data_IF_157824170237
#
_entry.id   IF_157824170237
#
_cell.length_a   1.000
_cell.length_b   1.000
_cell.length_c   1.000
_cell.angle_alpha   90.00
_cell.angle_beta   90.00
_cell.angle_gamma   90.00
#
_symmetry.space_group_name_H-M   'P 1'
#
loop_
_entity.id
_entity.type
_entity.pdbx_description
1 polymer ?
#
# COMPACT_ATOMS: atom_id res chain seq x y z
N UNK A 1 -19.46 26.79 2.91
CA UNK A 1 -18.03 26.29 3.11
C UNK A 1 -18.56 24.54 3.59
N UNK A 2 -18.32 23.70 2.07
CA UNK A 2 -18.12 22.48 1.85
C UNK A 2 -16.86 22.20 3.04
N UNK A 3 -16.88 21.46 4.30
CA UNK A 3 -15.37 21.04 4.71
C UNK A 3 -15.52 19.99 3.77
N UNK A 4 -13.96 20.06 2.94
CA UNK A 4 -13.12 19.20 2.27
C UNK A 4 -12.94 18.02 3.01
N UNK A 5 -14.06 16.59 2.90
CA UNK A 5 -13.74 15.33 3.06
C UNK A 5 -12.62 15.17 3.12
N UNK A 6 -12.20 14.31 4.06
CA UNK A 6 -10.55 13.43 3.55
C UNK A 6 -10.81 12.81 2.60
N UNK A 7 -10.11 12.66 1.32
CA UNK A 7 -10.54 11.58 0.18
C UNK A 7 -10.13 10.32 0.62
N UNK A 8 -10.59 9.19 0.92
CA UNK A 8 -10.37 7.78 1.06
C UNK A 8 -10.01 7.23 -0.46
N UNK A 9 -8.99 6.43 -0.14
CA UNK A 9 -8.59 6.48 -1.99
C UNK A 9 -9.17 5.14 -2.41
N UNK A 10 -9.99 4.61 -1.53
CA UNK A 10 -10.77 3.55 -2.05
C UNK A 10 -11.08 4.27 -3.80
N UNK A 11 -11.22 2.97 -4.71
CA UNK A 11 -11.99 3.37 -5.81
C UNK A 11 -12.89 3.77 -6.03
N UNK A 12 -14.02 3.55 -5.39
CA UNK A 12 -15.29 4.58 -5.25
C UNK A 12 -15.07 5.98 -4.86
N UNK A 13 -14.28 6.03 -4.33
CA UNK A 13 -13.75 7.89 -3.94
C UNK A 13 -13.42 8.48 -5.17
N UNK A 14 -12.58 7.72 -5.43
CA UNK A 14 -11.86 7.96 -7.06
C UNK A 14 -12.75 8.24 -8.09
N UNK A 15 -13.61 7.02 -8.11
CA UNK A 15 -15.11 7.11 -9.25
C UNK A 15 -15.57 8.43 -9.02
N UNK A 16 -16.08 8.90 -8.15
CA UNK A 16 -17.05 10.35 -7.31
C UNK A 16 -16.77 11.12 -7.18
N UNK A 17 -14.88 11.53 -7.18
CA UNK A 17 -14.36 12.92 -6.67
C UNK A 17 -14.51 13.71 -7.92
N UNK A 18 -15.21 15.11 -7.95
CA UNK A 18 -14.85 15.73 -9.27
C UNK A 18 -13.74 16.33 -9.78
N UNK A 19 -12.52 15.83 -8.89
CA UNK A 19 -11.60 17.03 -9.51
C UNK A 19 -10.98 15.19 -10.44
N UNK A 20 -11.66 14.53 -10.38
CA UNK A 20 -11.24 12.88 -11.49
C UNK A 20 -12.26 13.24 -12.31
N UNK A 21 -13.27 13.74 -12.08
CA UNK A 21 -14.42 13.83 -13.44
C UNK A 21 -13.83 14.43 -14.48
N UNK A 22 -12.82 15.47 -14.43
CA UNK A 22 -12.23 16.50 -15.20
C UNK A 22 -11.46 16.46 -15.65
N UNK A 23 -10.66 15.29 -15.88
CA UNK A 23 -9.60 14.40 -16.70
C UNK A 23 -9.63 12.86 -17.00
N UNK A 24 -10.69 12.77 -17.65
CA UNK A 24 -11.12 11.70 -18.03
C UNK A 24 -10.36 10.94 -19.38
N UNK A 25 -9.52 12.16 -20.09
CA UNK A 25 -8.40 11.59 -20.92
C UNK A 25 -7.33 10.99 -20.17
N UNK A 26 -7.14 11.11 -18.98
CA UNK A 26 -5.75 10.53 -18.21
C UNK A 26 -6.08 9.13 -17.29
N UNK A 27 -7.78 9.33 -17.50
CA UNK A 27 -8.16 7.81 -16.64
C UNK A 27 -9.15 6.94 -17.23
N UNK A 28 -9.49 6.02 -16.59
CA UNK A 28 -10.19 4.49 -16.85
C UNK A 28 -11.28 4.47 -15.92
N UNK A 29 -12.41 4.39 -15.43
CA UNK A 29 -13.25 4.16 -14.56
C UNK A 29 -14.47 2.93 -14.85
N UNK A 30 -14.40 1.85 -14.50
CA UNK A 30 -15.79 0.84 -15.13
C UNK A 30 -15.67 0.33 -13.22
N UNK A 31 -16.78 -0.75 -13.47
CA UNK A 31 -16.54 -1.66 -11.80
C UNK A 31 -15.97 -2.84 -11.60
N UNK A 32 -14.99 -2.97 -12.78
CA UNK A 32 -14.05 -3.82 -13.05
C UNK A 32 -12.49 -3.16 -12.43
N UNK A 33 -12.55 -2.24 -12.81
CA UNK A 33 -10.87 -2.14 -12.44
C UNK A 33 -10.87 -0.02 -12.66
N UNK A 34 -9.94 0.52 -12.28
CA UNK A 34 -9.37 1.46 -13.00
C UNK A 34 -7.76 1.78 -13.37
N UNK A 35 -7.96 2.55 -13.98
CA UNK A 35 -6.48 2.90 -14.32
C UNK A 35 -6.59 4.40 -14.94
N UNK A 36 -5.25 4.74 -14.59
CA UNK A 36 -4.46 5.84 -14.31
C UNK A 36 -3.19 6.05 -15.47
N UNK A 37 -3.48 7.21 -16.30
CA UNK A 37 -2.31 6.94 -17.37
C UNK A 37 -0.77 8.27 -16.93
N UNK A 38 -1.54 9.49 -16.31
CA UNK A 38 -0.87 10.91 -16.16
C UNK A 38 -1.33 11.00 -14.91
N UNK A 39 -0.21 10.71 -13.29
CA UNK A 39 -0.93 11.43 -12.02
C UNK A 39 -0.77 12.56 -12.62
N UNK A 40 0.48 13.29 -12.78
CA UNK A 40 0.46 14.92 -12.87
C UNK A 40 -0.25 15.69 -13.50
N UNK A 41 -0.81 14.99 -14.42
CA UNK A 41 -1.96 15.65 -15.22
C UNK A 41 -3.47 15.44 -14.44
N UNK A 42 -3.51 14.48 -13.52
CA UNK A 42 -4.45 14.87 -12.64
C UNK A 42 -4.64 15.57 -11.33
N UNK A 43 -3.37 16.34 -11.46
CA UNK A 43 -3.41 17.80 -10.04
C UNK A 43 -3.04 16.57 -8.55
N UNK A 44 -1.90 17.09 -8.33
CA UNK A 44 -1.17 16.60 -7.33
C UNK A 44 -1.85 16.30 -5.80
N UNK A 45 -3.49 16.81 -5.83
CA UNK A 45 -4.23 16.82 -4.73
C UNK A 45 -4.75 15.63 -3.73
N UNK A 46 -4.49 14.51 -4.75
CA UNK A 46 -4.95 13.63 -4.15
C UNK A 46 -4.47 12.62 -2.71
N UNK A 47 -2.84 12.94 -2.85
CA UNK A 47 -1.83 12.86 -2.00
C UNK A 47 -1.64 13.43 -1.42
N UNK A 48 -1.97 13.65 0.11
CA UNK A 48 -0.61 14.53 0.82
C UNK A 48 0.57 13.72 1.52
N UNK A 49 1.58 14.56 1.24
CA UNK A 49 3.06 13.68 1.97
C UNK A 49 2.79 14.00 3.28
N UNK A 50 3.03 12.84 4.14
CA UNK A 50 2.91 12.49 5.31
C UNK A 50 1.87 12.63 5.80
N UNK A 51 0.93 12.08 5.51
CA UNK A 51 -0.67 11.59 5.78
C UNK A 51 -0.71 10.52 4.91
N UNK A 52 -0.81 9.14 5.91
CA UNK A 52 -1.09 7.47 5.79
C UNK A 52 -2.22 7.54 5.28
N UNK A 53 -3.02 6.90 4.24
CA UNK A 53 -4.18 6.42 3.79
C UNK A 53 -4.56 4.25 3.49
N UNK A 54 -5.48 4.13 3.25
CA UNK A 54 -5.94 2.86 3.32
C UNK A 54 -6.17 2.80 1.54
N UNK A 55 -5.40 2.07 0.79
CA UNK A 55 -5.59 1.43 -0.49
C UNK A 55 -6.64 0.32 -0.21
N UNK A 56 -7.56 0.31 -0.05
CA UNK A 56 -8.60 -1.07 -0.48
C UNK A 56 -8.53 -2.19 -1.80
N UNK A 57 -8.15 -1.56 -2.63
CA UNK A 57 -7.66 -2.47 -3.89
C UNK A 57 -6.33 -2.01 -4.17
N UNK A 58 -5.99 -3.57 -4.58
CA UNK A 58 -4.71 -3.81 -4.93
C UNK A 58 -4.20 -3.16 -6.19
N UNK A 59 -3.18 -2.47 -6.06
CA UNK A 59 -2.37 -1.93 -6.92
C UNK A 59 -0.81 -1.99 -7.72
N UNK A 60 -1.10 -2.08 -9.36
CA UNK A 60 0.40 -1.92 -9.98
C UNK A 60 0.88 -0.60 -10.24
N UNK A 61 1.50 -0.13 -9.82
CA UNK A 61 1.88 0.75 -9.71
C UNK A 61 3.45 0.96 -10.74
N UNK A 62 3.24 2.07 -11.61
CA UNK A 62 4.76 2.35 -12.63
C UNK A 62 4.94 3.23 -12.20
N UNK A 63 6.69 3.98 -12.21
CA UNK A 63 7.13 4.85 -11.67
C UNK A 63 7.57 5.39 -13.13
N UNK A 64 7.13 6.82 -14.23
CA UNK A 64 7.63 6.84 -15.18
C UNK A 64 8.54 8.09 -15.21
N UNK A 65 8.83 8.51 -13.78
CA UNK A 65 9.90 9.93 -13.61
C UNK A 65 9.69 10.08 -12.33
N UNK A 66 11.24 10.79 -12.02
CA UNK A 66 11.41 11.01 -10.35
C UNK A 66 11.76 10.34 -9.68
N UNK A 67 11.43 10.44 -8.52
CA UNK A 67 11.85 9.16 -7.31
C UNK A 67 10.81 9.91 -6.13
N UNK A 68 10.34 8.86 -5.43
CA UNK A 68 9.62 9.71 -4.01
C UNK A 68 10.22 8.28 -2.81
N UNK A 69 9.36 8.52 -1.94
CA UNK A 69 9.64 7.51 -0.93
C UNK A 69 8.64 6.77 -0.20
N UNK A 70 8.05 6.13 -0.63
CA UNK A 70 6.88 5.32 -0.32
C UNK A 70 6.87 4.21 1.22
N UNK A 71 5.93 3.89 2.20
CA UNK A 71 5.85 3.36 2.69
C UNK A 71 4.78 2.49 2.90
N UNK A 72 4.58 0.99 2.62
CA UNK A 72 3.73 0.33 2.24
C UNK A 72 3.55 -0.83 3.62
N UNK A 73 2.50 -0.75 4.03
CA UNK A 73 2.42 -1.62 5.25
C UNK A 73 3.58 -1.39 6.31
N UNK A 74 4.77 -0.33 7.03
CA UNK A 74 5.64 -0.14 7.81
C UNK A 74 6.82 -0.44 6.71
N UNK A 75 6.77 -1.04 5.89
CA UNK A 75 7.77 -1.24 4.75
C UNK A 75 8.05 -0.03 3.87
N UNK A 76 9.67 0.72 4.42
CA UNK A 76 9.50 1.58 2.98
C UNK A 76 10.41 1.37 1.96
N UNK A 77 9.93 1.78 0.68
CA UNK A 77 10.51 1.79 -0.84
C UNK A 77 10.50 3.21 -1.08
N UNK A 78 12.38 3.41 -1.79
CA UNK A 78 12.90 4.66 -2.57
C UNK A 78 12.09 4.02 -3.85
N UNK A 79 10.93 4.92 -4.67
CA UNK A 79 10.49 4.42 -5.85
C UNK A 79 11.25 5.58 -6.45
N UNK A 80 11.92 4.61 -7.95
CA UNK A 80 12.39 5.68 -8.93
C UNK A 80 12.01 5.21 -10.97
N UNK A 81 12.58 6.43 -11.33
CA UNK A 81 12.10 6.11 -12.90
C UNK A 81 12.41 4.53 -13.21
N UNK A 82 11.38 3.60 -13.62
CA UNK A 82 11.48 2.29 -14.26
C UNK A 82 11.43 1.30 -13.05
N UNK A 83 10.45 1.50 -11.95
CA UNK A 83 10.53 0.83 -10.64
C UNK A 83 8.85 0.47 -11.10
N UNK A 84 8.27 -0.52 -11.00
CA UNK A 84 7.76 -1.42 -10.67
C UNK A 84 7.07 -1.42 -9.23
N UNK A 85 5.52 -0.88 -8.56
CA UNK A 85 5.25 -1.28 -7.33
C UNK A 85 4.41 -1.89 -7.35
N UNK A 86 4.10 -3.27 -6.25
CA UNK A 86 3.32 -4.02 -6.81
C UNK A 86 2.34 -3.97 -5.25
N UNK A 87 1.39 -3.33 -5.06
CA UNK A 87 0.78 -2.77 -3.70
C UNK A 87 -0.24 -3.94 -3.64
N UNK A 88 -0.61 -4.18 -2.38
CA UNK A 88 -1.41 -5.51 -1.95
C UNK A 88 -2.71 -4.46 -1.72
N UNK A 89 -3.68 -5.38 -1.85
CA UNK A 89 -5.27 -4.63 -1.30
C UNK A 89 -5.14 -4.78 0.30
N UNK A 90 -6.17 -3.56 0.87
CA UNK A 90 -6.14 -3.31 2.42
C UNK A 90 -4.86 -3.02 2.82
N UNK A 91 -3.83 -2.33 1.66
CA UNK A 91 -2.53 -1.54 2.75
C UNK A 91 -2.50 -0.39 3.06
N UNK A 92 -1.63 -0.27 4.20
CA UNK A 92 -1.55 0.78 4.48
C UNK A 92 -0.68 1.44 4.10
N UNK A 93 -0.74 2.45 3.01
CA UNK A 93 0.47 3.54 2.68
C UNK A 93 0.77 5.14 2.67
N UNK A 94 1.99 5.67 3.09
CA UNK A 94 2.34 6.83 3.22
C UNK A 94 3.89 6.71 2.53
N UNK A 95 3.08 8.15 1.93
CA UNK A 95 3.86 8.93 0.84
C UNK A 95 4.87 9.66 1.94
N UNK A 96 6.25 9.94 1.71
CA UNK A 96 6.98 11.05 2.58
C UNK A 96 7.49 11.73 1.71
N UNK A 97 7.96 11.40 0.83
CA UNK A 97 8.79 12.69 -0.19
C UNK A 97 8.10 11.89 -1.75
N UNK A 98 8.05 13.55 -2.32
CA UNK A 98 8.29 12.84 -3.72
C UNK A 98 8.96 14.23 -4.28
N UNK A 99 9.78 13.59 -5.60
CA UNK A 99 10.66 14.99 -6.73
C UNK A 99 9.15 15.73 -7.41
N UNK A 100 9.79 17.13 -7.18
CA UNK A 100 8.47 17.64 -8.38
C UNK A 100 7.76 17.70 -9.52
N UNK A 101 8.79 16.56 -9.91
CA UNK A 101 8.28 15.98 -11.87
C UNK A 101 7.91 14.20 -11.36
N UNK A 102 7.98 14.18 -10.41
CA UNK A 102 7.40 12.72 -9.92
C UNK A 102 5.99 12.07 -10.61
N UNK A 103 6.10 11.52 -11.46
CA UNK A 103 5.38 11.15 -12.52
C UNK A 103 5.08 9.66 -12.45
N UNK A 104 3.83 9.03 -12.43
CA UNK A 104 2.78 7.33 -12.72
C UNK A 104 2.10 7.06 -13.07
N UNK A 105 2.07 5.93 -13.54
CA UNK A 105 0.50 5.01 -13.61
C UNK A 105 0.18 4.10 -12.96
N UNK A 106 -0.70 3.79 -12.81
CA UNK A 106 -1.58 3.15 -12.24
C UNK A 106 -2.81 2.00 -12.69
N UNK A 107 -2.79 1.18 -12.13
CA UNK A 107 -3.96 -0.24 -13.00
C UNK A 107 -4.33 -0.32 -11.29
N UNK A 108 -5.80 -0.54 -11.09
CA UNK A 108 -5.97 -0.77 -9.75
C UNK A 108 -7.73 -1.73 -10.33
N UNK A 109 -6.71 -3.24 -10.21
CA UNK A 109 -8.22 -4.12 -10.50
C UNK A 109 -9.14 -4.22 -8.86
N UNK A 110 -10.64 -4.37 -9.26
CA UNK A 110 -10.95 -4.67 -8.10
C UNK A 110 -10.98 -6.29 -7.67
N UNK A 111 -11.38 -6.40 -6.12
CA UNK A 111 -11.14 -8.37 -6.07
C UNK A 111 -11.79 -9.18 -6.93
N UNK A 112 -13.25 -8.58 -6.79
CA UNK A 112 -13.72 -9.53 -7.73
C UNK A 112 -13.72 -9.76 -9.31
N UNK A 113 -12.99 -8.87 -9.25
CA UNK A 113 -12.38 -8.68 -11.18
C UNK A 113 -10.98 -9.37 -11.63
N UNK A 114 -10.03 -9.89 -10.55
CA UNK A 114 -9.25 -10.69 -10.61
C UNK A 114 -9.46 -11.91 -8.77
N UNK A 115 -9.93 -12.48 -9.11
CA UNK A 115 -10.08 -13.82 -7.80
C UNK A 115 -9.00 -14.70 -8.03
N UNK A 116 -8.09 -14.60 -9.12
CA UNK A 116 -7.04 -15.70 -9.39
C UNK A 116 -5.95 -14.74 -8.59
N UNK A 117 -5.87 -13.57 -8.37
CA UNK A 117 -4.76 -12.59 -7.57
C UNK A 117 -4.61 -13.03 -5.78
N UNK A 118 -6.09 -13.40 -5.88
CA UNK A 118 -5.62 -13.53 -4.26
C UNK A 118 -5.22 -14.94 -3.65
N UNK A 119 -4.46 -15.99 -4.40
CA UNK A 119 -4.12 -17.19 -4.10
C UNK A 119 -2.61 -17.76 -5.10
N UNK A 120 -2.25 -17.40 -6.01
CA UNK A 120 -1.24 -17.87 -6.80
C UNK A 120 -0.38 -17.37 -7.63
N UNK A 121 -0.24 -16.34 -8.12
CA UNK A 121 0.59 -15.92 -8.72
C UNK A 121 1.94 -15.21 -7.95
N UNK A 122 2.12 -14.37 -6.85
CA UNK A 122 2.53 -13.83 -5.93
C UNK A 122 2.90 -14.59 -4.84
N UNK A 123 4.12 -15.10 -4.21
CA UNK A 123 4.29 -15.32 -2.99
C UNK A 123 4.05 -15.22 -1.40
N UNK A 124 2.96 -15.68 -0.51
CA UNK A 124 2.13 -15.37 0.45
C UNK A 124 3.24 -13.52 1.21
N UNK A 125 4.55 -14.44 0.93
CA UNK A 125 5.06 -13.18 1.70
C UNK A 125 5.16 -11.92 1.16
N UNK A 126 5.14 -11.98 -0.22
CA UNK A 126 5.30 -10.18 -0.86
C UNK A 126 3.48 -10.06 -1.29
N UNK A 127 2.39 -10.10 -1.43
CA UNK A 127 1.23 -10.04 -1.37
C UNK A 127 0.86 -9.79 -0.45
N UNK A 128 1.37 -9.07 1.27
CA UNK A 128 1.16 -8.96 2.12
C UNK A 128 2.21 -7.74 2.80
N UNK A 129 3.19 -7.19 1.96
CA UNK A 129 4.47 -6.49 2.59
C UNK A 129 4.28 -5.41 1.10
N UNK A 130 3.51 -5.60 -0.25
CA UNK A 130 3.84 -4.96 -1.26
C UNK A 130 5.36 -5.35 -2.05
N UNK A 131 5.66 -5.09 -3.16
CA UNK A 131 6.35 -5.19 -4.03
C UNK A 131 7.19 -4.30 -4.88
N UNK A 132 8.60 -3.79 -5.03
CA UNK A 132 9.39 -3.21 -5.56
C UNK A 132 10.28 -4.29 -6.20
N UNK A 133 10.35 -3.81 -7.94
CA UNK A 133 10.73 -4.38 -8.63
C UNK A 133 11.50 -3.01 -9.63
N UNK A 134 13.16 -3.08 -10.10
CA UNK A 134 13.43 -2.15 -10.62
C UNK A 134 13.80 -2.75 -12.00
N UNK A 135 13.24 -2.29 -13.08
CA UNK A 135 13.22 -3.14 -14.39
C UNK A 135 14.84 -2.34 -15.45
N UNK A 136 14.93 -3.68 -16.09
CA UNK A 136 15.88 -3.25 -16.71
C UNK A 136 15.29 -2.56 -18.47
N UNK A 137 16.14 -2.11 -19.15
CA UNK A 137 15.25 -1.21 -20.53
C UNK A 137 14.39 -2.30 -20.70
N UNK A 138 14.28 -3.14 -21.50
CA UNK A 138 14.15 -4.34 -22.24
C UNK A 138 12.61 -4.80 -21.56
N UNK A 139 12.85 -5.21 -20.16
CA UNK A 139 11.56 -5.56 -19.35
C UNK A 139 10.61 -4.11 -19.23
N UNK A 140 11.29 -3.19 -18.93
CA UNK A 140 10.60 -1.62 -18.56
C UNK A 140 9.41 -1.23 -20.61
N UNK A 141 9.97 -1.76 -21.79
CA UNK A 141 9.45 -1.69 -22.67
C UNK A 141 8.20 -2.74 -23.36
N UNK A 142 8.47 -4.08 -22.38
CA UNK A 142 7.69 -5.26 -22.49
C UNK A 142 6.26 -4.71 -21.74
N UNK A 143 7.09 -3.97 -20.31
CA UNK A 143 5.69 -3.39 -19.70
C UNK A 143 5.26 -2.08 -19.64
N UNK A 144 5.60 -1.83 -20.88
CA UNK A 144 5.18 -0.26 -21.10
C UNK A 144 4.09 -0.77 -22.11
N UNK A 145 4.27 -1.59 -22.88
CA UNK A 145 3.80 -2.70 -24.23
C UNK A 145 2.63 -2.82 -23.21
N UNK A 146 2.39 -3.52 -22.08
CA UNK A 146 0.81 -4.11 -21.50
C UNK A 146 0.20 -2.82 -20.98
N UNK A 147 0.75 -1.93 -20.93
CA UNK A 147 -0.35 -0.46 -20.27
C UNK A 147 -0.64 0.11 -21.48
N UNK A 148 0.03 0.17 -22.24
CA UNK A 148 -0.28 0.56 -23.53
C UNK A 148 -1.90 0.19 -23.87
N UNK A 149 -1.43 -1.55 -24.23
CA UNK A 149 -2.28 -2.03 -24.51
C UNK A 149 -3.28 -2.06 -24.17
N UNK A 150 -3.46 -2.70 -22.63
CA UNK A 150 -4.54 -2.16 -21.76
C UNK A 150 -5.30 -1.30 -22.20
N UNK A 151 -4.82 -0.04 -22.27
CA UNK A 151 -5.45 1.44 -21.94
C UNK A 151 -6.11 1.40 -23.38
N UNK A 152 -5.84 1.23 -24.38
CA UNK A 152 -6.66 0.78 -25.81
C UNK A 152 -7.50 -0.02 -25.59
N UNK A 153 -7.36 -1.45 -25.40
CA UNK A 153 -8.49 -2.40 -24.79
C UNK A 153 -9.72 -1.81 -24.07
N UNK A 154 -9.39 -0.80 -23.20
CA UNK A 154 -10.04 -0.50 -22.09
C UNK A 154 -10.93 0.45 -22.59
N UNK A 155 -11.25 1.43 -23.72
CA UNK A 155 -11.43 2.04 -24.52
C UNK A 155 -11.97 1.60 -26.09
N UNK A 156 -12.60 0.35 -25.62
CA UNK A 156 -13.04 -0.53 -26.92
C UNK A 156 -14.78 -0.96 -26.65
N UNK A 157 -15.27 -0.48 -27.81
CA UNK A 157 -16.63 -0.58 -27.24
C UNK A 157 -17.04 -1.95 -28.49
N UNK A 158 -18.08 -2.91 -28.13
CA UNK A 158 -18.36 -2.98 -26.69
C UNK A 158 -17.11 -3.68 -25.96
N UNK A 159 -16.83 -3.34 -24.28
CA UNK A 159 -16.09 -3.58 -23.47
C UNK A 159 -15.84 -5.22 -23.42
N UNK A 160 -14.58 -5.45 -23.27
CA UNK A 160 -14.36 -6.71 -23.60
C UNK A 160 -13.49 -6.98 -22.63
N UNK A 161 -14.19 -7.45 -21.64
CA UNK A 161 -13.51 -8.04 -20.35
C UNK A 161 -13.05 -8.82 -20.01
N UNK A 162 -12.88 -9.99 -20.61
CA UNK A 162 -12.15 -11.07 -21.17
C UNK A 162 -10.49 -11.01 -21.22
N UNK A 163 -10.72 -10.18 -22.54
CA UNK A 163 -9.58 -9.80 -22.93
C UNK A 163 -8.26 -8.97 -22.08
N UNK A 164 -9.36 -8.06 -21.40
CA UNK A 164 -8.81 -7.04 -20.21
C UNK A 164 -8.27 -7.43 -18.96
N UNK A 165 -8.68 -8.90 -18.60
CA UNK A 165 -8.48 -9.85 -17.52
C UNK A 165 -7.55 -10.42 -17.56
N UNK A 166 -7.41 -10.96 -19.15
CA UNK A 166 -6.24 -12.14 -19.38
C UNK A 166 -4.75 -11.09 -19.32
N UNK A 167 -5.05 -10.08 -19.97
CA UNK A 167 -3.67 -9.23 -20.07
C UNK A 167 -3.38 -9.08 -18.73
N UNK A 168 -4.08 -8.43 -17.58
CA UNK A 168 -3.42 -8.40 -16.44
C UNK A 168 -3.19 -9.62 -16.07
N UNK A 169 -3.63 -10.48 -16.09
CA UNK A 169 -3.18 -11.82 -15.94
C UNK A 169 -1.68 -12.34 -15.84
N UNK A 170 -1.21 -11.85 -17.60
CA UNK A 170 -0.31 -11.94 -18.03
C UNK A 170 0.74 -10.79 -17.72
N UNK A 171 0.88 -9.70 -17.34
CA UNK A 171 1.34 -8.53 -16.56
C UNK A 171 1.78 -8.99 -15.43
N UNK A 172 1.09 -9.80 -14.35
CA UNK A 172 1.27 -10.29 -13.44
C UNK A 172 2.59 -11.59 -13.06
N UNK A 173 2.50 -12.28 -14.32
CA UNK A 173 3.43 -13.43 -14.29
C UNK A 173 4.54 -12.92 -15.07
N UNK A 174 4.43 -11.84 -15.97
CA UNK A 174 5.44 -11.35 -16.01
C UNK A 174 6.43 -10.38 -15.29
N UNK A 175 5.93 -10.01 -14.14
CA UNK A 175 6.16 -9.07 -12.90
C UNK A 175 6.94 -10.08 -12.11
N UNK A 176 6.11 -11.25 -11.86
CA UNK A 176 6.83 -12.46 -11.04
C UNK A 176 7.96 -13.12 -11.67
N UNK A 177 7.77 -13.34 -13.04
CA UNK A 177 9.27 -14.15 -13.56
C UNK A 177 10.21 -12.88 -13.28
N UNK A 178 10.13 -10.86 -13.61
CA UNK A 178 11.21 -10.64 -13.06
C UNK A 178 11.36 -10.58 -11.83
N UNK A 179 10.56 -10.55 -10.82
CA UNK A 179 10.63 -10.94 -9.50
C UNK A 179 11.89 -11.62 -9.16
N UNK A 180 11.65 -12.97 -9.68
CA UNK A 180 12.33 -14.49 -9.39
C UNK A 180 13.71 -14.39 -10.19
N UNK A 181 13.81 -13.90 -11.18
CA UNK A 181 15.05 -13.69 -11.72
C UNK A 181 15.94 -12.35 -11.33
N UNK A 182 15.31 -10.99 -11.08
CA UNK A 182 16.34 -10.44 -10.20
C UNK A 182 17.05 -10.84 -9.18
N UNK A 183 16.05 -11.27 -8.12
CA UNK A 183 16.49 -12.22 -6.92
C UNK A 183 17.43 -13.25 -7.20
N UNK A 184 17.85 -13.63 -8.43
CA UNK A 184 18.53 -14.34 -8.37
C UNK A 184 19.92 -13.95 -9.04
N UNK A 185 19.97 -12.63 -9.49
CA UNK A 185 20.92 -12.17 -10.36
C UNK A 185 21.74 -11.08 -8.72
N UNK A 186 21.24 -10.64 -8.11
CA UNK A 186 21.65 -10.37 -6.74
C UNK A 186 22.13 -11.45 -5.49
N UNK A 187 23.28 -11.86 -5.25
CA UNK A 187 23.43 -12.61 -4.37
C UNK A 187 22.93 -12.44 -3.20
N UNK A 188 22.03 -11.70 -2.95
CA UNK A 188 21.28 -11.61 -1.65
C UNK A 188 19.51 -12.52 -2.01
N UNK A 189 20.01 -13.95 -1.70
CA UNK A 189 18.84 -14.42 -1.18
C UNK A 189 18.72 -13.44 0.32
N UNK A 190 17.18 -13.09 0.59
CA UNK A 190 17.24 -12.13 1.98
C UNK A 190 17.99 -13.36 3.24
N UNK A 191 18.41 -12.82 4.01
CA UNK A 191 18.99 -13.58 5.10
C UNK A 191 17.66 -14.59 5.88
N UNK A 192 18.11 -15.49 6.35
CA UNK A 192 16.93 -15.88 7.53
C UNK A 192 15.77 -14.54 8.40
N UNK A 193 17.01 -13.98 8.64
CA UNK A 193 16.12 -13.24 9.69
C UNK A 193 14.96 -12.04 8.86
N UNK A 194 15.75 -11.45 7.47
CA UNK A 194 14.68 -10.68 7.05
C UNK A 194 13.60 -11.33 6.40
N UNK A 195 14.16 -12.52 6.44
CA UNK A 195 12.76 -13.45 5.60
C UNK A 195 12.04 -13.61 6.92
N UNK A 196 12.68 -13.37 8.32
CA UNK A 196 11.80 -13.77 9.62
C UNK A 196 11.07 -12.20 9.66
N UNK A 197 12.07 -11.10 9.96
CA UNK A 197 11.31 -9.58 9.77
C UNK A 197 10.46 -9.77 9.02
N UNK A 198 9.99 -9.92 7.41
CA UNK A 198 9.16 -9.72 6.94
C UNK A 198 7.66 -10.67 7.44
N UNK A 199 7.93 -11.85 7.51
CA UNK A 199 6.80 -12.13 7.96
C UNK A 199 6.27 -11.90 9.28
N UNK A 200 7.09 -11.44 10.34
CA UNK A 200 6.78 -10.39 11.59
C UNK A 200 6.01 -9.59 10.99
N UNK A 201 6.49 -8.27 10.12
CA UNK A 201 5.70 -7.27 9.69
C UNK A 201 4.32 -7.84 9.29
N UNK A 202 4.54 -8.65 8.38
CA UNK A 202 2.79 -9.27 7.56
C UNK A 202 2.00 -9.77 9.03
N UNK A 203 2.77 -10.15 10.38
CA UNK A 203 1.44 -10.61 11.31
C UNK A 203 1.28 -9.26 12.46
N UNK A 204 2.01 -8.37 12.00
CA UNK A 204 2.04 -6.91 12.53
C UNK A 204 0.58 -5.76 11.87
N UNK A 205 0.93 -6.02 10.92
CA UNK A 205 0.15 -5.59 9.50
C UNK A 205 -1.27 -5.90 10.04
N UNK A 206 -1.72 -7.49 10.09
CA UNK A 206 -2.76 -8.19 10.43
C UNK A 206 -3.62 -8.15 11.70
N UNK A 207 -2.71 -8.04 12.81
CA UNK A 207 -3.05 -8.13 13.71
C UNK A 207 -3.11 -7.28 14.97
N UNK A 208 -2.03 -6.30 14.92
CA UNK A 208 -1.93 -4.73 15.66
C UNK A 208 -2.66 -4.09 16.21
N UNK A 209 -4.00 -4.27 15.34
CA UNK A 209 -5.42 -3.37 16.09
C UNK A 209 -5.96 -4.04 17.33
N UNK A 210 -5.54 -5.35 17.46
CA UNK A 210 -6.17 -6.30 18.98
C UNK A 210 -5.25 -6.87 19.43
N UNK A 211 -3.89 -7.23 18.94
CA UNK A 211 -3.22 -8.22 19.13
C UNK A 211 -1.56 -6.87 19.47
N UNK A 212 -1.36 -6.73 20.95
CA UNK A 212 0.48 -6.18 21.08
C UNK A 212 0.68 -6.95 21.99
N UNK A 213 0.75 -8.15 22.61
CA UNK A 213 1.35 -8.94 23.04
C UNK A 213 2.58 -9.80 22.10
N UNK A 214 3.70 -9.71 22.50
CA UNK A 214 5.13 -9.80 21.70
C UNK A 214 4.75 -11.38 21.55
N UNK A 215 4.31 -12.02 22.93
CA UNK A 215 4.21 -13.68 22.85
C UNK A 215 3.27 -14.35 22.00
N UNK A 216 2.13 -13.41 21.73
CA UNK A 216 1.19 -13.72 20.06
C UNK A 216 2.05 -14.27 18.79
N UNK A 217 2.86 -12.83 18.66
CA UNK A 217 3.99 -12.85 17.47
C UNK A 217 4.67 -14.24 17.63
N UNK A 218 5.46 -13.89 18.51
CA UNK A 218 6.35 -15.33 18.64
C UNK A 218 5.54 -16.77 18.65
N UNK A 219 4.68 -17.08 19.16
CA UNK A 219 3.98 -18.08 18.72
C UNK A 219 3.18 -18.75 17.51
N UNK A 220 2.71 -16.97 16.91
CA UNK A 220 2.28 -17.39 15.46
C UNK A 220 3.58 -17.68 14.39
N UNK A 221 4.98 -17.44 14.65
CA UNK A 221 5.87 -17.74 14.06
C UNK A 221 6.80 -18.99 14.50
N UNK A 222 6.15 -19.39 15.85
CA UNK A 222 6.69 -20.78 16.49
C UNK A 222 8.12 -20.58 17.12
N UNK A 223 8.49 -19.42 17.49
CA UNK A 223 9.79 -18.62 18.28
C UNK A 223 9.56 -18.59 19.93
N UNK A 224 10.39 -18.19 20.25
CA UNK A 224 10.72 -17.70 22.22
C UNK A 224 10.15 -16.33 21.36
N UNK A 225 9.66 -15.51 22.54
CA UNK A 225 9.57 -14.03 22.10
C UNK A 225 10.70 -13.68 22.53
N UNK A 226 12.40 -13.98 23.30
CA UNK A 226 13.41 -13.40 23.45
C UNK A 226 13.76 -13.72 22.02
N UNK A 227 14.26 -14.83 21.44
CA UNK A 227 14.67 -14.93 20.35
C UNK A 227 13.88 -13.76 18.99
N UNK A 228 12.52 -13.77 19.02
CA UNK A 228 12.13 -12.89 18.40
C UNK A 228 12.66 -11.31 18.28
N UNK A 229 12.58 -11.19 19.74
CA UNK A 229 12.85 -9.86 20.08
C UNK A 229 13.86 -9.32 19.44
N UNK A 230 15.44 -10.41 20.07
CA UNK A 230 16.53 -10.13 19.32
C UNK A 230 17.06 -9.96 17.79
N UNK A 231 15.99 -10.98 17.10
CA UNK A 231 16.21 -10.94 15.27
C UNK A 231 15.61 -9.69 15.11
N UNK A 232 14.43 -9.28 15.71
CA UNK A 232 13.88 -8.05 15.03
C UNK A 232 14.47 -6.78 15.31
N UNK A 233 15.81 -6.87 16.25
CA UNK A 233 16.47 -5.48 16.72
C UNK A 233 17.30 -5.38 15.90
N UNK A 234 18.07 -7.01 16.02
CA UNK A 234 19.16 -6.52 14.84
C UNK A 234 19.07 -6.32 13.80
N UNK A 235 17.83 -7.10 13.04
CA UNK A 235 17.84 -6.50 11.35
C UNK A 235 17.17 -5.24 11.39
N UNK A 236 16.02 -4.97 11.94
CA UNK A 236 15.71 -3.55 12.00
C UNK A 236 15.98 -1.89 12.28
N UNK A 237 16.69 -2.48 13.66
CA UNK A 237 17.24 -1.52 14.84
C UNK A 237 15.95 -0.98 15.30
N UNK A 238 14.71 -1.62 15.60
CA UNK A 238 14.18 -1.03 16.66
C UNK A 238 13.16 -2.36 17.29
N UNK A 239 12.66 -2.65 18.01
CA UNK A 239 12.51 -3.17 18.80
C UNK A 239 10.66 -3.85 18.54
N UNK A 240 10.39 -5.40 18.82
CA UNK A 240 8.60 -5.61 18.29
C UNK A 240 8.02 -4.32 18.46
N UNK A 241 7.91 -4.57 20.09
CA UNK A 241 6.61 -2.94 20.62
C UNK A 241 6.69 -1.72 19.67
N UNK A 242 7.95 -1.30 19.12
CA UNK A 242 8.17 -0.33 18.43
C UNK A 242 7.27 -0.23 17.28
N UNK A 243 7.71 -1.93 16.68
CA UNK A 243 6.85 -1.67 15.29
C UNK A 243 5.46 -2.16 15.89
N UNK A 244 4.85 -2.63 16.76
CA UNK A 244 3.70 -3.04 17.08
C UNK A 244 3.24 -1.52 17.39
N UNK A 245 3.81 -0.72 17.93
CA UNK A 245 3.09 0.66 18.31
C UNK A 245 2.83 1.70 16.88
N UNK A 246 3.98 1.53 15.83
CA UNK A 246 3.49 2.48 14.62
C UNK A 246 2.60 1.75 13.70
N UNK A 247 2.41 0.68 14.18
CA UNK A 247 1.55 0.32 13.03
C UNK A 247 0.07 0.53 13.73
N UNK A 248 -0.46 0.59 15.14
CA UNK A 248 -1.72 1.12 15.56
C UNK A 248 -1.50 2.81 15.07
N UNK A 249 0.04 3.59 15.36
CA UNK A 249 -0.84 4.71 15.18
C UNK A 249 -1.35 5.07 13.41
N UNK A 250 -0.66 4.43 12.76
CA UNK A 250 -0.57 4.27 11.61
C UNK A 250 -2.57 3.98 11.61
N UNK A 251 -2.93 2.98 11.85
CA UNK A 251 -4.33 2.58 11.39
C UNK A 251 -4.99 3.74 12.69
N UNK A 252 -4.60 4.36 13.26
CA UNK A 252 -5.40 4.85 14.56
C UNK A 252 -5.68 6.67 13.25
N UNK A 253 -4.47 6.95 12.65
CA UNK A 253 -4.04 7.94 11.71
C UNK A 253 -5.43 8.25 10.84
N UNK A 254 -5.40 7.18 9.94
CA UNK A 254 -6.04 6.51 9.28
C UNK A 254 -7.73 6.28 9.20
N UNK A 255 -7.65 6.03 10.67
CA UNK A 255 -9.04 5.97 11.22
C UNK A 255 -9.66 7.49 11.45
N UNK A 256 -8.38 8.08 12.09
CA UNK A 256 -8.92 9.53 12.56
C UNK A 256 -9.12 10.44 11.36
N UNK A 257 -8.74 10.25 10.00
CA UNK A 257 -8.30 10.99 8.88
C UNK A 257 -9.40 10.87 7.92
N UNK A 258 -9.83 9.62 7.45
CA UNK A 258 -10.69 8.90 7.05
C UNK A 258 -11.94 7.88 6.67
N UNK A 259 -12.55 7.85 8.23
CA UNK A 259 -13.94 7.64 9.03
C UNK A 259 -14.39 8.71 9.70
N UNK A 260 -15.81 8.43 9.57
CA UNK A 260 -16.55 9.05 10.45
C UNK A 260 -16.65 8.83 12.14
N UNK A 261 -15.73 7.79 12.32
CA UNK A 261 -15.59 7.83 13.84
C UNK A 261 -15.06 8.73 14.49
N UNK A 262 -16.62 8.65 16.03
CA UNK A 262 -15.56 9.53 16.97
C UNK A 262 -14.75 9.06 17.53
N UNK A 263 -13.73 9.73 18.16
CA UNK A 263 -12.19 9.19 19.45
C UNK A 263 -12.48 7.64 20.02
N UNK A 264 -13.85 8.37 20.54
CA UNK A 264 -13.97 7.01 21.52
C UNK A 264 -14.39 5.56 20.63
N UNK A 265 -15.09 5.97 19.49
CA UNK A 265 -15.28 4.61 18.74
C UNK A 265 -13.82 4.35 18.15
N UNK A 266 -13.21 5.03 17.43
CA UNK A 266 -11.28 4.41 17.25
C UNK A 266 -10.76 4.17 18.32
N UNK A 267 -10.87 4.33 19.87
CA UNK A 267 -10.29 3.93 20.70
C UNK A 267 -10.73 2.34 20.96
N UNK A 268 -11.91 2.12 20.67
CA UNK A 268 -13.10 0.92 21.51
C UNK A 268 -12.13 -0.27 19.69
N UNK A 269 -12.27 0.25 18.36
CA UNK A 269 -11.97 -0.30 17.40
C UNK A 269 -10.52 -0.74 17.17
N UNK A 270 -9.69 -0.18 18.34
CA UNK A 270 -7.70 -0.25 18.25
C UNK A 270 -7.73 -0.74 19.29
N UNK A 271 -8.63 -1.40 19.83
CA UNK A 271 -9.06 -2.60 21.26
C UNK A 271 -8.01 -1.44 22.51
N UNK A 272 -8.37 -0.52 22.59
CA UNK A 272 -8.00 0.22 23.78
C UNK A 272 -9.09 0.37 25.31
N UNK A 273 -8.10 0.30 26.27
CA UNK A 273 -9.19 -0.15 27.63
C UNK A 273 -10.53 0.80 27.62
N UNK A 274 -9.85 1.92 27.22
CA UNK A 274 -10.80 3.08 27.42
C UNK A 274 -9.88 4.32 26.61
N UNK A 275 -10.76 5.37 26.09
CA UNK A 275 -10.45 6.43 25.02
C UNK A 275 -9.51 7.26 25.70
N UNK A 276 -9.38 7.79 27.33
CA UNK A 276 -8.31 8.15 28.09
C UNK A 276 -7.28 8.08 27.40
N UNK A 277 -6.53 6.39 27.29
CA UNK A 277 -5.65 5.62 26.67
C UNK A 277 -5.11 5.74 25.74
N UNK A 278 -6.13 5.48 24.82
CA UNK A 278 -5.67 5.57 23.48
C UNK A 278 -5.59 7.59 23.00
N UNK A 279 -5.90 8.38 23.92
CA UNK A 279 -5.31 9.67 23.85
C UNK A 279 -3.96 10.19 24.49
N UNK A 280 -3.84 9.50 25.53
CA UNK A 280 -2.05 9.33 26.04
C UNK A 280 -1.36 8.91 25.02
N UNK A 281 -1.86 7.97 24.33
CA UNK A 281 -0.83 6.68 23.50
C UNK A 281 -0.62 7.76 22.49
N UNK A 282 -1.65 7.74 21.44
CA UNK A 282 -1.63 8.44 20.44
C UNK A 282 -0.88 9.91 20.59
N UNK A 283 -0.93 10.86 21.82
CA UNK A 283 -0.31 12.08 21.94
C UNK A 283 1.42 11.59 22.09
N UNK A 284 1.97 10.52 23.19
CA UNK A 284 3.00 9.85 23.23
C UNK A 284 3.91 9.64 21.76
N UNK A 285 2.82 9.37 20.75
CA UNK A 285 3.97 8.81 19.48
C UNK A 285 3.66 9.85 18.46
N UNK A 286 2.95 10.19 18.57
CA UNK A 286 2.31 11.53 17.39
C UNK A 286 2.69 13.53 17.60
N UNK A 287 2.97 13.30 19.08
CA UNK A 287 3.10 14.50 19.80
C UNK A 287 1.70 15.43 20.08
N UNK A 288 0.58 14.96 19.54
CA UNK A 288 -0.67 15.69 19.76
C UNK A 288 -1.89 14.77 19.66
N UNK A 289 -2.63 15.53 20.42
CA UNK A 289 -3.72 14.47 20.51
C UNK A 289 -4.80 13.85 19.34
N UNK A 290 -5.64 13.07 19.85
CA UNK A 290 -6.11 12.75 18.54
C UNK A 290 -7.48 13.82 18.00
N UNK A 291 -7.77 14.42 18.91
CA UNK A 291 -9.18 15.27 18.37
C UNK A 291 -7.85 16.81 17.48
N UNK A 292 -7.44 16.76 17.78
CA UNK A 292 -5.55 17.59 17.20
C UNK A 292 -5.67 17.15 16.09
N UNK A 293 -5.21 16.24 15.67
CA UNK A 293 -4.80 15.90 14.79
C UNK A 293 -6.38 15.17 13.73
N UNK A 294 -7.49 15.17 13.97
CA UNK A 294 -8.46 14.98 13.32
C UNK A 294 -9.06 16.41 12.59
N UNK A 295 -8.57 17.37 13.41
CA UNK A 295 -8.87 18.83 12.96
C UNK A 295 -7.94 19.23 12.07
N UNK A 296 -6.65 18.51 12.13
CA UNK A 296 -5.74 18.95 11.39
C UNK A 296 -6.38 19.28 9.76
N UNK A 297 -6.45 19.77 8.70
CA UNK A 297 -6.58 20.03 7.58
C UNK A 297 -5.87 19.72 6.78
#
# INVERSE_FOLDING_TARGET
MEKNKPISVAFEDIRNNPDFIEHSEYRFINDDLGMVISFQAMGFRLFRTQQPYRAKEGRIVRIMQGKGRISINLIEYEATAHDIIIIPDNSLIEISEVSPYYEFQVIMPTANFLPVLQNSILSEAYTRNGIRLSCNNEEWAHISSFFSLLWNILHCLPYRRGAVQHLIVSLLYNLKYIHEHTCKSTPARLSRQEELFRRFIALVNQHSKHERNVNFYADKLCLTPHYLSSVIRETSGQTVMQWINQAVILEAKVLLKHSNLLVFQISDELNFPNPSFFSKFFKRMTGMTPAEYQKQT
#
